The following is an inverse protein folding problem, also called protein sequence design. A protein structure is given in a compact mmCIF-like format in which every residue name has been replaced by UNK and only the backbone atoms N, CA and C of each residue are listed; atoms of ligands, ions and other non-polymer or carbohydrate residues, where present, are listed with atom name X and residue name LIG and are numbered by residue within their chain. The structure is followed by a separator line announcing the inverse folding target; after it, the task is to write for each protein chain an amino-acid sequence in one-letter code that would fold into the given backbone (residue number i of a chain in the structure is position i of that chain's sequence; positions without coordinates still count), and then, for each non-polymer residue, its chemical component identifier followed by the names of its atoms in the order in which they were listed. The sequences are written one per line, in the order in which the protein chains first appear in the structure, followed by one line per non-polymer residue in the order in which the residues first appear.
data_IF_819001495123
#
_entry.id   IF_819001495123
#
_cell.length_a   1.000
_cell.length_b   1.000
_cell.length_c   1.000
_cell.angle_alpha   90.00
_cell.angle_beta   90.00
_cell.angle_gamma   90.00
#
_symmetry.space_group_name_H-M   'P 1'
#
loop_
_entity.id
_entity.type
_entity.pdbx_description
1 polymer ?
#
# COMPACT_ATOMS: atom_id res chain seq x y z
N UNK A 1 15.34 -8.08 26.73
CA UNK A 1 16.40 -7.24 26.34
C UNK A 1 16.66 -5.96 26.26
N UNK A 2 16.91 -5.24 26.56
CA UNK A 2 17.13 -3.87 26.79
C UNK A 2 16.30 -3.06 25.36
N UNK A 3 15.54 -2.32 25.19
CA UNK A 3 15.58 -2.01 23.84
C UNK A 3 15.53 -0.43 23.63
N UNK A 4 15.66 0.38 24.88
CA UNK A 4 15.93 1.44 25.09
C UNK A 4 16.93 2.50 23.99
N UNK A 5 17.63 2.02 23.80
CA UNK A 5 18.64 2.17 22.90
C UNK A 5 18.20 2.39 21.37
N UNK A 6 17.02 1.50 21.03
CA UNK A 6 16.88 1.84 19.76
C UNK A 6 15.07 1.97 19.41
N UNK A 7 14.59 2.20 20.43
CA UNK A 7 13.74 3.37 20.62
C UNK A 7 13.62 4.34 20.52
N UNK A 8 14.85 5.19 21.46
CA UNK A 8 15.01 6.52 21.19
C UNK A 8 16.05 7.00 19.71
N UNK A 9 16.75 5.31 19.20
CA UNK A 9 17.24 6.28 17.66
C UNK A 9 16.20 5.89 16.66
N UNK A 10 14.87 5.51 16.95
CA UNK A 10 13.82 5.05 16.20
C UNK A 10 12.64 6.71 16.08
N UNK A 11 12.58 6.73 17.68
CA UNK A 11 11.78 7.95 17.66
C UNK A 11 12.75 9.67 17.59
N UNK A 12 13.70 9.94 17.34
CA UNK A 12 14.81 10.77 16.95
C UNK A 12 14.92 10.46 15.52
N UNK A 13 14.76 9.62 14.85
CA UNK A 13 14.88 9.17 13.15
C UNK A 13 13.09 9.71 13.00
N UNK A 14 12.18 9.28 13.27
CA UNK A 14 10.81 9.65 13.34
C UNK A 14 11.21 11.34 13.24
N UNK A 15 11.05 12.05 13.72
CA UNK A 15 10.98 12.97 14.25
C UNK A 15 11.84 14.29 13.18
N UNK A 16 12.52 13.35 12.45
CA UNK A 16 14.10 14.43 11.53
C UNK A 16 12.80 14.26 10.36
N UNK A 17 12.06 13.45 9.91
CA UNK A 17 11.03 13.70 8.48
C UNK A 17 10.05 14.79 8.43
N UNK A 18 9.45 15.19 7.83
CA UNK A 18 8.37 16.18 7.99
C UNK A 18 7.44 15.28 6.54
N UNK A 19 6.24 15.91 7.48
CA UNK A 19 5.19 14.73 6.26
C UNK A 19 4.57 15.85 5.68
N UNK A 20 4.84 16.40 4.23
CA UNK A 20 4.00 17.28 3.55
C UNK A 20 2.73 16.70 3.37
N UNK A 21 1.94 16.93 4.32
CA UNK A 21 0.35 16.66 3.97
C UNK A 21 -0.13 17.04 2.86
N UNK A 22 0.00 16.40 1.83
CA UNK A 22 -0.74 16.25 0.37
C UNK A 22 -2.35 16.02 0.85
N UNK A 23 -3.04 16.75 0.49
CA UNK A 23 -4.08 16.53 0.65
C UNK A 23 -4.92 15.89 -0.12
N UNK A 24 -6.27 15.28 0.29
CA UNK A 24 -6.58 14.13 -0.93
C UNK A 24 -6.47 14.40 -2.16
N UNK A 25 -5.35 13.25 -2.60
CA UNK A 25 -5.08 13.31 -4.38
C UNK A 25 -6.45 12.20 -4.50
N UNK A 26 -7.05 12.83 -5.37
CA UNK A 26 -8.20 12.00 -6.65
C UNK A 26 -7.23 11.89 -7.03
N UNK A 27 -7.01 10.03 -7.27
CA UNK A 27 -6.12 9.70 -8.25
C UNK A 27 -7.44 9.20 -9.49
N UNK A 28 -7.08 9.19 -10.66
CA UNK A 28 -7.90 8.51 -11.60
C UNK A 28 -8.10 6.41 -12.25
N UNK A 29 -6.72 6.16 -11.32
CA UNK A 29 -6.34 4.77 -11.73
C UNK A 29 -7.05 4.00 -10.10
N UNK A 30 -7.52 2.76 -11.39
CA UNK A 30 -7.56 1.89 -9.61
C UNK A 30 -6.27 0.49 -9.52
N UNK A 31 -6.85 0.36 -8.35
CA UNK A 31 -5.63 -0.14 -7.24
C UNK A 31 -6.72 -1.12 -6.69
N UNK A 32 -5.73 -2.63 -6.57
CA UNK A 32 -6.33 -3.63 -5.57
C UNK A 32 -6.54 -2.83 -4.57
N UNK A 33 -5.88 -1.91 -3.39
CA UNK A 33 -5.75 -0.60 -2.47
C UNK A 33 -7.37 -0.83 -2.03
N UNK A 34 -8.04 -0.77 -3.10
CA UNK A 34 -9.63 -0.33 -2.74
C UNK A 34 -10.07 -1.68 -2.40
N UNK A 35 -9.48 -2.61 -2.22
CA UNK A 35 -10.57 -3.79 -1.80
C UNK A 35 -9.89 -4.44 -0.46
N UNK A 36 -9.00 -4.04 -0.49
CA UNK A 36 -8.47 -4.44 1.15
C UNK A 36 -8.84 -2.95 1.53
N UNK A 37 -8.58 -1.55 1.51
CA UNK A 37 -9.42 -0.71 1.93
C UNK A 37 -10.65 -0.38 2.60
N UNK A 38 -11.69 -1.58 1.98
CA UNK A 38 -13.24 -1.62 2.08
C UNK A 38 -13.05 -2.66 3.13
N UNK A 39 -12.09 -3.48 3.68
CA UNK A 39 -12.61 -4.49 4.91
C UNK A 39 -11.77 -4.22 6.03
N UNK A 40 -10.46 -3.44 5.82
CA UNK A 40 -9.38 -3.45 6.86
C UNK A 40 -8.97 -1.86 6.69
N UNK A 41 -7.68 -1.39 7.82
CA UNK A 41 -7.44 -0.20 7.62
C UNK A 41 -5.99 -0.31 6.73
N UNK A 42 -5.81 0.72 5.41
CA UNK A 42 -4.73 0.68 4.37
C UNK A 42 -4.24 1.97 5.03
N UNK A 43 -3.01 1.95 4.84
CA UNK A 43 -1.93 3.15 4.84
C UNK A 43 -1.50 2.99 3.37
N UNK A 44 -1.72 3.84 2.93
CA UNK A 44 -1.23 4.62 1.27
C UNK A 44 0.17 5.80 1.62
N UNK A 45 1.12 5.65 0.71
CA UNK A 45 1.68 7.09 1.11
C UNK A 45 2.78 6.70 -0.78
N UNK A 46 3.27 7.86 -0.83
CA UNK A 46 4.16 7.98 -2.00
C UNK A 46 5.13 8.21 -1.75
N UNK A 47 6.34 7.61 -2.81
CA UNK A 47 7.76 8.11 -2.23
C UNK A 47 8.07 9.07 -3.75
N UNK A 48 9.54 9.98 -3.48
CA UNK A 48 9.61 10.56 -4.72
C UNK A 48 11.26 9.69 -5.16
N UNK A 49 11.40 10.02 -5.99
CA UNK A 49 12.98 9.14 -6.00
C UNK A 49 12.78 8.92 -8.16
N UNK A 50 11.73 9.11 -8.56
CA UNK A 50 11.43 8.72 -9.53
C UNK A 50 11.05 10.09 -10.73
N UNK A 51 11.14 9.51 -12.19
CA UNK A 51 11.12 10.09 -12.96
C UNK A 51 10.71 9.60 -14.39
N UNK A 52 9.66 10.26 -14.99
CA UNK A 52 8.73 9.63 -15.94
C UNK A 52 7.17 9.17 -15.57
N UNK A 53 6.62 8.69 -16.40
CA UNK A 53 5.29 8.38 -16.66
C UNK A 53 5.17 6.81 -16.30
N UNK A 54 4.36 6.64 -15.23
CA UNK A 54 4.00 5.44 -14.42
C UNK A 54 3.72 4.33 -15.76
N UNK A 55 3.60 2.67 -15.89
CA UNK A 55 3.66 2.12 -16.95
C UNK A 55 4.56 2.15 -18.32
N UNK A 56 4.99 3.26 -17.75
CA UNK A 56 5.55 4.02 -19.51
C UNK A 56 7.24 3.36 -19.50
N UNK A 57 8.25 2.95 -20.17
CA UNK A 57 9.36 2.35 -20.49
C UNK A 57 10.54 3.01 -20.42
N UNK A 58 9.80 4.75 -20.53
CA UNK A 58 10.67 5.90 -19.36
C UNK A 58 10.75 6.12 -17.90
N UNK A 59 9.78 5.58 -17.11
CA UNK A 59 10.38 5.51 -15.83
C UNK A 59 11.66 4.81 -15.45
N UNK A 60 12.21 5.64 -14.60
CA UNK A 60 13.60 5.43 -14.63
C UNK A 60 14.07 5.82 -12.77
N UNK A 61 14.64 5.12 -11.68
CA UNK A 61 14.80 6.17 -10.96
C UNK A 61 16.62 6.91 -10.85
N UNK A 62 16.04 8.34 -10.03
CA UNK A 62 16.46 9.30 -10.32
C UNK A 62 17.60 9.59 -9.03
N UNK A 63 16.81 9.15 -8.02
CA UNK A 63 17.64 9.47 -6.96
C UNK A 63 16.79 8.28 -5.71
N UNK A 64 18.19 7.28 -6.03
CA UNK A 64 17.70 6.18 -5.25
C UNK A 64 17.99 6.07 -3.72
N UNK A 65 18.44 7.02 -3.22
CA UNK A 65 18.23 7.22 -1.51
C UNK A 65 16.43 7.68 -1.22
N UNK A 66 16.19 8.77 -1.73
CA UNK A 66 14.47 8.67 -2.06
C UNK A 66 13.94 7.82 -2.36
N UNK A 67 14.04 6.72 -3.64
CA UNK A 67 13.36 6.06 -3.57
C UNK A 67 13.36 4.36 -3.06
N UNK A 68 14.27 4.13 -2.58
CA UNK A 68 15.16 2.74 -1.96
C UNK A 68 14.83 3.14 -0.24
N UNK A 69 15.96 4.10 0.09
CA UNK A 69 16.03 4.09 1.55
C UNK A 69 15.06 5.16 2.29
N UNK A 70 14.53 5.98 1.71
CA UNK A 70 13.33 6.97 2.51
C UNK A 70 12.13 5.65 2.47
N UNK A 71 12.21 4.86 1.46
CA UNK A 71 10.82 4.49 1.48
C UNK A 71 10.67 3.09 2.66
N UNK A 72 11.97 2.33 2.19
CA UNK A 72 12.23 1.60 3.46
C UNK A 72 12.09 2.03 5.08
N UNK A 73 13.01 3.41 5.04
CA UNK A 73 12.39 3.95 6.15
C UNK A 73 11.21 3.92 6.73
N UNK A 74 10.71 4.79 6.15
CA UNK A 74 8.42 4.78 6.26
C UNK A 74 7.90 3.80 6.60
N UNK A 75 8.45 2.33 5.90
CA UNK A 75 7.87 1.14 6.54
C UNK A 75 8.47 0.91 7.41
N UNK A 76 9.72 0.69 8.25
CA UNK A 76 10.16 0.50 9.66
C UNK A 76 9.76 1.31 10.49
N UNK A 77 9.23 2.80 10.28
CA UNK A 77 9.31 3.59 11.21
C UNK A 77 7.82 3.43 11.52
N UNK A 78 6.66 3.10 9.86
CA UNK A 78 5.36 2.99 10.57
C UNK A 78 4.90 1.70 11.43
N UNK A 79 5.70 0.50 10.97
CA UNK A 79 5.77 -0.73 11.65
C UNK A 79 6.06 -0.60 13.62
N UNK A 80 7.32 0.22 13.27
CA UNK A 80 7.63 0.56 14.71
C UNK A 80 6.50 1.69 15.67
N UNK A 81 5.95 2.20 14.45
CA UNK A 81 4.79 3.33 15.82
C UNK A 81 3.69 2.55 15.88
N UNK A 82 3.25 1.71 14.78
CA UNK A 82 2.21 0.62 15.42
C UNK A 82 2.30 -0.80 16.53
N UNK A 83 3.24 -1.04 16.42
CA UNK A 83 3.99 -2.00 17.49
C UNK A 83 4.76 -1.84 18.59
N UNK A 84 5.25 -0.44 18.75
CA UNK A 84 5.46 -0.26 20.40
C UNK A 84 4.65 -0.28 21.13
N UNK A 85 4.91 -0.54 22.83
CA UNK A 85 4.21 -0.42 23.44
C UNK A 85 3.36 -1.27 23.49
N UNK A 86 3.14 -2.34 22.94
CA UNK A 86 2.60 -3.71 23.23
C UNK A 86 1.55 -3.30 21.91
N UNK A 87 1.79 -2.46 21.38
CA UNK A 87 0.75 -2.61 20.05
C UNK A 87 -0.44 -1.74 20.54
N UNK A 88 -0.51 -0.45 21.12
CA UNK A 88 -1.45 0.27 21.42
C UNK A 88 -2.44 1.02 20.60
N UNK A 89 -1.12 1.51 19.35
CA UNK A 89 -1.37 2.43 18.43
C UNK A 89 -2.41 1.70 17.40
N UNK A 90 -2.25 0.50 17.30
CA UNK A 90 -2.59 -0.53 16.26
C UNK A 90 -3.70 -1.00 16.68
N UNK A 91 -4.24 -1.12 18.06
CA UNK A 91 -5.48 -1.72 19.00
C UNK A 91 -6.09 -0.64 18.87
N UNK A 92 -5.69 0.40 18.99
CA UNK A 92 -6.75 1.84 18.80
C UNK A 92 -7.06 2.52 17.69
N UNK A 93 -6.51 2.18 16.86
CA UNK A 93 -6.92 2.43 15.41
C UNK A 93 -7.61 1.03 14.56
N UNK A 94 -7.62 -0.23 14.87
CA UNK A 94 -8.62 -1.33 14.44
C UNK A 94 -10.02 -0.95 15.59
N UNK A 95 -10.04 -0.33 16.31
CA UNK A 95 -11.39 0.05 17.29
C UNK A 95 -12.17 1.41 16.41
N UNK A 96 -11.31 1.78 16.35
CA UNK A 96 -11.86 3.49 15.51
C UNK A 96 -12.17 3.24 14.18
N UNK A 97 -11.87 1.81 13.70
CA UNK A 97 -11.77 1.92 12.15
C UNK A 97 -13.03 1.08 12.01
N UNK A 98 -13.90 1.78 11.18
CA UNK A 98 -15.26 1.69 10.30
C UNK A 98 -15.33 0.79 8.79
N UNK A 99 -15.31 -0.29 9.04
CA UNK A 99 -15.09 -1.25 7.76
C UNK A 99 -16.48 -1.01 6.95
N UNK A 100 -16.21 -0.66 5.14
CA UNK A 100 -17.13 -0.44 4.48
C UNK A 100 -18.26 -1.81 3.88
N UNK A 101 -17.21 -3.05 4.36
CA UNK A 101 -17.88 -4.25 3.98
C UNK A 101 -17.38 -5.02 5.09
N UNK A 102 -17.82 -5.92 5.39
CA UNK A 102 -17.82 -7.56 5.97
C UNK A 102 -17.03 -7.88 5.43
N UNK A 103 -16.20 -8.68 5.86
CA UNK A 103 -15.57 -9.68 4.87
C UNK A 103 -16.28 -10.95 4.02
N UNK A 104 -17.36 -11.05 4.45
CA UNK A 104 -18.63 -12.02 3.98
C UNK A 104 -19.15 -11.25 2.71
N UNK A 105 -19.49 -9.88 3.54
CA UNK A 105 -19.91 -9.04 2.27
C UNK A 105 -19.37 -9.06 1.09
N UNK A 106 -17.77 -9.07 1.17
CA UNK A 106 -16.83 -8.53 0.02
C UNK A 106 -16.98 -9.48 -0.54
N UNK A 107 -16.83 -11.02 0.39
CA UNK A 107 -16.79 -11.97 -0.63
C UNK A 107 -18.00 -12.29 -1.54
N UNK A 108 -19.36 -12.06 -0.76
CA UNK A 108 -20.50 -12.02 -1.49
C UNK A 108 -20.25 -10.99 -2.76
N UNK A 109 -20.04 -9.63 -2.50
CA UNK A 109 -19.96 -9.06 -3.76
C UNK A 109 -18.67 -9.50 -4.65
N UNK A 110 -17.60 -9.73 -4.74
CA UNK A 110 -16.81 -10.52 -5.31
C UNK A 110 -17.31 -11.51 -6.19
N UNK A 111 -17.85 -12.24 -5.82
CA UNK A 111 -18.47 -13.77 -6.04
C UNK A 111 -19.63 -13.33 -7.29
N UNK A 112 -20.66 -12.02 -7.03
CA UNK A 112 -21.52 -11.48 -7.66
C UNK A 112 -20.54 -10.81 -9.00
N UNK A 113 -19.82 -10.55 -8.82
CA UNK A 113 -19.03 -9.84 -10.02
C UNK A 113 -18.60 -10.93 -11.28
N UNK A 114 -18.14 -12.39 -10.60
CA UNK A 114 -17.84 -13.68 -11.31
C UNK A 114 -18.69 -13.78 -12.63
N UNK A 115 -18.74 -13.20 -13.98
CA UNK A 115 -19.43 -14.64 -14.85
C UNK A 115 -18.62 -15.41 -15.32
N UNK A 116 -18.75 -16.84 -15.60
CA UNK A 116 -17.99 -17.67 -16.35
C UNK A 116 -18.73 -17.30 -17.64
N UNK A 117 -17.79 -16.88 -18.14
CA UNK A 117 -18.09 -16.60 -20.03
C UNK A 117 -17.17 -17.33 -20.83
N UNK A 118 -17.97 -18.73 -20.84
CA UNK A 118 -16.94 -19.95 -21.84
C UNK A 118 -16.86 -18.95 -23.27
N UNK A 119 -15.87 -18.30 -23.32
CA UNK A 119 -15.17 -18.27 -24.83
C UNK A 119 -15.03 -19.53 -25.60
N UNK A 120 -15.74 -19.57 -26.58
CA UNK A 120 -14.96 -20.75 -27.71
C UNK A 120 -13.87 -20.61 -27.99
N UNK A 121 -13.17 -21.29 -27.84
CA UNK A 121 -11.55 -21.48 -28.36
C UNK A 121 -11.88 -21.33 -29.67
N UNK A 122 -11.32 -20.02 -30.61
CA UNK A 122 -10.95 -20.02 -32.06
C UNK A 122 -9.88 -21.36 -31.91
N UNK A 123 -9.65 -21.86 -33.11
CA UNK A 123 -8.83 -22.93 -33.63
C UNK A 123 -7.55 -21.67 -33.73
N UNK A 124 -6.29 -21.42 -32.91
CA UNK A 124 -5.27 -20.81 -33.60
C UNK A 124 -4.87 -21.01 -35.01
N UNK A 125 -4.88 -20.15 -35.62
CA UNK A 125 -4.31 -20.46 -37.20
C UNK A 125 -2.76 -20.60 -37.25
N UNK A 126 -2.82 -21.81 -38.07
CA UNK A 126 -1.65 -23.05 -38.47
C UNK A 126 -0.79 -22.06 -38.99
N UNK A 127 0.18 -21.21 -38.26
CA UNK A 127 0.96 -20.50 -39.25
C UNK A 127 2.23 -21.61 -40.21
N UNK A 128 1.86 -21.92 -41.29
CA UNK A 128 2.98 -22.75 -42.49
C UNK A 128 3.58 -21.89 -42.11
N UNK A 129 4.75 -22.79 -41.73
CA UNK A 129 6.58 -21.97 -42.15
C UNK A 129 6.68 -21.97 -43.49
#
# INVERSE_FOLDING_TARGET
PDTRAVDEAMDAAAGSYKVDHIGKVHGTGSTDYGDVSSIMPLLQFHTAGFEGAMHHSGLKVTDEYLAYVVTAKIFALTAYNLLKNGGDYARALLESYHPVLTKEQYVEYMESMLSEETLPMAPLPIVEG
#
